data_IF_240615097738
#
_entry.id   IF_240615097738
#
_cell.length_a   1.000
_cell.length_b   1.000
_cell.length_c   1.000
_cell.angle_alpha   90.00
_cell.angle_beta   90.00
_cell.angle_gamma   90.00
#
_symmetry.space_group_name_H-M   'P 1'
#
loop_
_entity.id
_entity.type
_entity.pdbx_description
1 polymer ?
#
# COMPACT_ATOMS: atom_id res chain seq x y z
N UNK A 1 19.25 0.24 26.40
CA UNK A 1 17.82 0.23 27.21
C UNK A 1 16.85 -0.73 26.41
N UNK A 2 17.27 -2.18 27.14
CA UNK A 2 16.09 -3.05 26.91
C UNK A 2 14.61 -2.68 26.31
N UNK A 3 13.80 -1.80 27.18
CA UNK A 3 12.94 -1.75 26.91
C UNK A 3 12.53 -0.97 24.79
N UNK A 4 13.67 -0.22 24.42
CA UNK A 4 13.77 -0.31 23.11
C UNK A 4 14.87 -0.51 22.79
N UNK A 5 15.25 -1.55 21.66
CA UNK A 5 16.26 -2.58 21.54
C UNK A 5 15.90 -1.83 19.98
N UNK A 6 15.48 -1.30 19.23
CA UNK A 6 16.21 -0.92 18.10
C UNK A 6 16.30 0.94 17.56
N UNK A 7 16.91 0.74 16.79
CA UNK A 7 17.49 2.05 16.20
C UNK A 7 16.35 2.49 15.05
N UNK A 8 15.38 3.77 15.21
CA UNK A 8 14.65 4.11 14.44
C UNK A 8 15.11 5.36 13.54
N UNK A 9 15.59 5.14 11.93
CA UNK A 9 15.93 6.35 11.32
C UNK A 9 14.63 6.62 10.41
N UNK A 10 14.43 8.02 10.33
CA UNK A 10 13.55 8.61 9.63
C UNK A 10 13.77 8.91 7.97
N UNK A 11 12.58 9.08 6.82
CA UNK A 11 13.59 9.50 5.94
C UNK A 11 12.65 9.93 5.16
N UNK A 12 12.81 10.00 3.46
CA UNK A 12 11.67 10.00 2.75
C UNK A 12 11.55 9.07 1.15
N UNK A 13 10.78 8.90 0.90
CA UNK A 13 10.56 8.30 -0.36
C UNK A 13 10.73 9.38 -1.47
N UNK A 14 10.92 8.67 -2.95
CA UNK A 14 11.20 9.22 -3.51
C UNK A 14 9.77 9.93 -4.56
N UNK A 15 8.48 9.39 -4.40
CA UNK A 15 7.34 10.14 -4.98
C UNK A 15 6.41 11.19 -3.83
N UNK A 16 7.15 11.45 -2.46
CA UNK A 16 6.21 12.52 -1.52
C UNK A 16 6.86 13.20 -1.28
N UNK A 17 6.76 14.77 -0.94
CA UNK A 17 7.35 15.56 -0.10
C UNK A 17 6.42 15.92 0.75
N UNK A 18 7.76 16.17 2.17
CA UNK A 18 6.90 16.44 2.99
C UNK A 18 5.92 15.57 3.55
N UNK A 19 4.98 16.33 4.68
CA UNK A 19 3.49 15.80 4.89
C UNK A 19 2.59 15.14 3.85
N UNK A 20 2.98 15.41 2.74
CA UNK A 20 2.53 15.18 1.34
C UNK A 20 0.85 15.96 1.07
N UNK A 21 0.83 17.54 2.12
CA UNK A 21 0.08 18.13 1.83
C UNK A 21 0.09 18.60 -0.09
N UNK A 22 0.99 18.60 -0.87
CA UNK A 22 0.62 18.61 -2.22
C UNK A 22 0.87 17.10 -2.86
N UNK A 23 1.94 16.80 -2.63
CA UNK A 23 2.08 14.99 -3.51
C UNK A 23 1.05 13.97 -3.23
N UNK A 24 0.05 14.03 -2.08
CA UNK A 24 -0.51 12.97 -1.85
C UNK A 24 -2.37 13.60 -2.50
N UNK A 25 -2.03 14.68 -3.29
CA UNK A 25 -3.55 14.93 -3.81
C UNK A 25 -3.00 14.20 -5.46
N UNK A 26 -1.50 13.85 -5.99
CA UNK A 26 -1.39 12.95 -7.10
C UNK A 26 -1.60 11.62 -7.00
N UNK A 27 -2.90 10.96 -7.70
CA UNK A 27 -3.15 9.41 -8.04
C UNK A 27 -1.81 9.17 -8.46
N UNK A 28 -1.02 9.68 -8.98
CA UNK A 28 -0.13 9.04 -10.11
C UNK A 28 1.16 8.87 -8.85
N UNK A 29 2.05 9.88 -7.83
CA UNK A 29 2.35 9.79 -6.84
C UNK A 29 2.20 9.00 -6.02
N UNK A 30 0.86 8.83 -5.72
CA UNK A 30 0.53 7.59 -4.72
C UNK A 30 0.64 6.32 -5.19
N UNK A 31 0.74 6.03 -6.38
CA UNK A 31 0.59 4.81 -6.83
C UNK A 31 1.55 2.85 -6.35
N UNK A 32 3.08 4.21 -6.27
CA UNK A 32 4.07 2.82 -5.98
C UNK A 32 3.67 2.25 -4.58
N UNK A 33 4.35 3.22 -3.57
CA UNK A 33 3.83 3.33 -1.96
C UNK A 33 2.64 3.43 -1.27
N UNK A 34 1.58 2.81 -1.90
CA UNK A 34 0.19 3.00 -1.30
C UNK A 34 -0.16 3.87 0.39
N UNK A 35 0.69 3.03 1.10
CA UNK A 35 0.67 2.40 2.35
C UNK A 35 2.22 3.39 3.91
N UNK A 36 1.71 3.70 4.74
CA UNK A 36 3.01 3.68 5.39
C UNK A 36 3.43 2.64 5.95
N UNK A 37 4.97 2.42 6.21
CA UNK A 37 5.66 1.41 6.02
C UNK A 37 6.70 1.39 7.10
N UNK A 38 7.35 0.36 7.37
CA UNK A 38 8.57 0.09 7.89
C UNK A 38 9.41 -0.80 7.36
N UNK A 39 10.97 -0.78 6.93
CA UNK A 39 11.70 -1.27 6.73
C UNK A 39 12.41 -2.16 7.76
N UNK A 40 12.46 -3.58 7.42
CA UNK A 40 13.07 -4.59 8.82
C UNK A 40 13.88 -5.58 8.14
N UNK A 41 15.21 -5.98 8.59
CA UNK A 41 16.31 -6.63 8.10
C UNK A 41 15.08 -7.94 8.16
N UNK A 42 15.42 -9.03 7.43
CA UNK A 42 14.72 -10.17 7.35
C UNK A 42 14.75 -11.45 8.66
N UNK A 43 16.20 -10.96 9.80
CA UNK A 43 16.32 -11.60 10.85
C UNK A 43 15.59 -11.50 11.90
N UNK A 44 15.39 -9.93 11.83
CA UNK A 44 14.92 -9.29 13.15
C UNK A 44 13.29 -9.31 12.77
N UNK A 45 12.46 -9.62 11.45
CA UNK A 45 11.66 -9.77 11.15
C UNK A 45 11.25 -11.09 11.86
N UNK A 46 12.01 -12.46 11.21
CA UNK A 46 11.82 -13.48 12.11
C UNK A 46 11.80 -13.63 13.47
N UNK A 47 13.05 -13.25 13.86
CA UNK A 47 12.81 -13.19 15.25
C UNK A 47 11.38 -12.78 16.07
N UNK A 48 10.76 -11.73 15.49
CA UNK A 48 9.17 -10.96 15.99
C UNK A 48 8.50 -11.75 15.26
N UNK A 49 8.41 -12.29 14.60
CA UNK A 49 6.98 -13.46 13.95
C UNK A 49 6.53 -12.26 12.78
N UNK A 50 7.32 -11.11 12.74
CA UNK A 50 6.89 -10.00 11.55
C UNK A 50 7.05 -11.36 10.05
N UNK A 51 5.73 -10.69 9.34
CA UNK A 51 5.70 -11.07 7.68
C UNK A 51 6.09 -9.86 6.89
N UNK A 52 6.45 -10.11 5.66
CA UNK A 52 6.15 -9.06 4.51
C UNK A 52 4.82 -8.79 4.38
N UNK A 53 4.56 -7.36 4.11
CA UNK A 53 3.07 -6.55 4.24
C UNK A 53 2.38 -7.11 5.57
N UNK A 54 2.85 -7.96 6.33
CA UNK A 54 2.03 -7.67 7.79
C UNK A 54 2.01 -5.90 8.47
N UNK A 55 1.18 -5.81 9.24
CA UNK A 55 1.21 -4.99 10.34
C UNK A 55 2.83 -5.05 11.47
N UNK A 56 2.70 -4.01 11.77
CA UNK A 56 3.72 -3.70 13.18
C UNK A 56 3.59 -2.55 13.79
N UNK A 57 3.57 -2.33 15.10
CA UNK A 57 3.82 -1.36 15.41
C UNK A 57 5.06 -1.21 16.15
N UNK A 58 5.78 0.40 16.11
CA UNK A 58 6.84 1.01 16.04
C UNK A 58 6.13 2.10 17.43
N UNK A 59 7.11 1.77 18.49
CA UNK A 59 6.30 2.63 19.33
C UNK A 59 8.11 3.22 20.42
N UNK A 60 7.60 4.42 20.67
CA UNK A 60 9.17 5.13 21.48
C UNK A 60 8.64 5.60 22.75
N UNK A 61 9.49 6.22 22.99
CA UNK A 61 9.26 7.18 24.42
C UNK A 61 8.26 8.08 23.67
N UNK A 62 8.20 8.60 22.82
CA UNK A 62 7.21 9.90 22.28
C UNK A 62 6.20 9.63 21.90
N UNK A 63 5.77 8.42 21.39
CA UNK A 63 3.95 7.58 20.87
C UNK A 63 4.57 6.48 20.15
N UNK A 64 3.37 6.35 19.23
CA UNK A 64 3.72 4.77 18.32
C UNK A 64 3.06 4.91 16.84
N UNK A 65 3.09 4.85 15.88
CA UNK A 65 2.60 4.19 14.72
C UNK A 65 2.49 2.85 14.54
N UNK A 66 1.50 2.38 13.68
CA UNK A 66 1.31 0.83 13.16
C UNK A 66 1.38 1.15 11.34
N UNK A 67 2.42 0.36 11.14
CA UNK A 67 2.82 0.87 9.77
C UNK A 67 2.94 -0.94 9.11
N UNK A 68 2.99 -0.67 7.79
CA UNK A 68 2.97 -1.96 6.92
C UNK A 68 4.71 -2.82 7.42
N UNK A 69 4.75 -3.71 7.23
CA UNK A 69 5.75 -4.18 7.11
C UNK A 69 6.89 -4.54 5.83
N UNK A 70 7.96 -3.75 5.54
CA UNK A 70 9.12 -4.14 4.38
C UNK A 70 10.04 -4.98 4.97
N UNK A 71 10.09 -6.01 4.02
CA UNK A 71 11.53 -6.95 4.44
C UNK A 71 12.67 -6.16 3.30
N UNK A 72 13.68 -5.74 4.00
CA UNK A 72 14.83 -5.54 3.41
C UNK A 72 16.25 -5.79 3.66
N UNK A 73 16.88 -6.88 3.33
CA UNK A 73 18.26 -7.50 3.18
C UNK A 73 19.11 -6.33 3.70
N UNK A 74 19.13 -5.03 2.30
CA UNK A 74 20.23 -4.04 2.90
C UNK A 74 19.94 -3.17 4.25
N UNK A 75 18.84 -3.94 5.13
CA UNK A 75 18.51 -3.07 6.41
C UNK A 75 19.24 -3.27 6.97
N UNK A 76 20.65 -2.62 8.24
CA UNK A 76 21.20 -2.74 9.24
C UNK A 76 20.25 -3.90 10.03
N UNK A 77 21.03 -5.12 10.76
CA UNK A 77 19.85 -5.76 11.75
C UNK A 77 19.47 -5.01 13.31
N UNK A 78 18.85 -4.46 13.98
CA UNK A 78 18.69 -3.85 15.41
C UNK A 78 18.39 -2.00 14.29
N UNK A 79 18.03 -2.63 13.07
CA UNK A 79 17.69 -0.72 12.89
C UNK A 79 16.29 -0.93 12.42
N UNK A 80 15.49 0.10 12.17
CA UNK A 80 14.59 0.03 11.31
C UNK A 80 14.37 1.52 10.64
N UNK A 81 13.67 1.31 9.69
CA UNK A 81 13.33 2.80 8.45
C UNK A 81 12.06 2.90 8.20
N UNK A 82 11.65 4.08 8.55
CA UNK A 82 10.14 4.57 8.74
C UNK A 82 10.14 6.06 7.61
N UNK A 83 9.45 6.01 6.39
CA UNK A 83 9.44 7.18 6.07
C UNK A 83 8.42 8.27 6.69
N UNK A 84 8.58 9.72 6.78
CA UNK A 84 7.87 10.68 7.38
C UNK A 84 6.25 11.39 6.93
N UNK A 85 6.04 10.71 5.97
CA UNK A 85 5.43 11.28 5.04
C UNK A 85 3.84 11.38 5.29
N UNK A 86 3.53 10.24 6.05
CA UNK A 86 1.95 9.92 6.39
C UNK A 86 2.05 11.14 7.57
N UNK A 87 0.44 11.24 7.89
CA UNK A 87 -0.29 12.62 8.32
C UNK A 87 -1.70 11.77 9.12
N UNK A 88 -2.23 12.79 10.11
CA UNK A 88 -3.34 12.37 10.65
C UNK A 88 -4.91 12.69 9.44
N UNK A 89 -4.44 13.27 7.95
CA UNK A 89 -5.33 13.21 7.09
C UNK A 89 -4.99 11.96 6.15
N UNK A 90 -4.20 11.49 6.40
CA UNK A 90 -4.31 10.06 5.21
C UNK A 90 -3.89 9.04 5.63
N UNK A 91 -3.50 8.85 7.05
CA UNK A 91 -3.17 7.30 8.00
C UNK A 91 -3.99 7.68 9.18
N UNK A 92 -4.59 6.19 9.69
CA UNK A 92 -4.96 5.96 10.57
C UNK A 92 -3.87 6.34 12.02
N UNK A 93 -2.81 5.44 11.79
CA UNK A 93 -1.71 5.57 12.79
C UNK A 93 -0.27 5.38 12.46
N UNK A 94 0.10 5.92 10.82
CA UNK A 94 1.14 6.25 10.27
C UNK A 94 2.00 7.33 10.61
N UNK A 95 1.33 8.21 11.66
CA UNK A 95 2.50 9.19 11.55
C UNK A 95 3.75 9.04 12.77
N UNK A 96 5.09 9.50 11.70
CA UNK A 96 6.40 8.92 12.28
C UNK A 96 6.85 10.10 12.78
N UNK A 97 6.20 11.44 12.91
CA UNK A 97 6.83 12.62 14.10
C UNK A 97 6.81 12.70 15.33
N UNK A 98 6.18 12.18 15.82
CA UNK A 98 5.71 12.16 17.58
C UNK A 98 6.70 11.19 17.95
N UNK A 99 7.09 9.59 16.84
CA UNK A 99 8.04 9.26 17.36
C UNK A 99 9.13 9.37 17.76
N UNK A 100 10.16 10.23 17.10
CA UNK A 100 11.36 11.00 17.20
C UNK A 100 11.44 11.83 18.27
N UNK A 101 12.33 11.44 19.26
CA UNK A 101 13.15 11.88 20.53
C UNK A 101 13.05 13.29 20.61
N UNK A 102 13.05 14.36 21.51
CA UNK A 102 13.48 15.67 21.12
C UNK A 102 14.77 15.91 21.92
N UNK A 103 14.99 15.46 21.56
CA UNK A 103 16.76 15.60 20.93
C UNK A 103 17.40 16.41 20.11
N UNK A 104 18.25 17.97 20.38
CA UNK A 104 18.83 18.52 19.55
C UNK A 104 20.45 18.52 19.73
N UNK A 105 21.08 19.11 18.49
CA UNK A 105 22.11 19.34 18.46
C UNK A 105 22.44 20.62 19.22
N UNK A 106 23.65 20.96 20.67
CA UNK A 106 23.26 21.79 20.84
C UNK A 106 24.00 23.00 20.50
N UNK A 107 24.78 23.33 19.51
CA UNK A 107 24.91 24.28 18.80
C UNK A 107 24.18 24.75 17.39
N UNK A 108 23.80 23.90 16.59
CA UNK A 108 22.61 24.39 15.70
C UNK A 108 21.26 24.64 16.18
N UNK A 109 21.10 23.35 17.39
CA UNK A 109 19.62 23.17 17.45
C UNK A 109 18.76 22.92 16.16
N UNK A 110 19.64 21.35 15.65
CA UNK A 110 19.30 20.96 14.52
C UNK A 110 18.38 19.34 15.67
N UNK A 111 17.64 19.18 14.84
CA UNK A 111 16.77 17.69 15.80
C UNK A 111 17.58 16.67 15.44
N UNK A 112 18.05 15.53 16.48
CA UNK A 112 18.09 14.39 15.62
C UNK A 112 17.05 13.13 15.57
N UNK A 113 17.27 12.85 14.23
CA UNK A 113 16.17 12.46 13.95
C UNK A 113 15.76 11.18 12.76
N UNK A 114 17.07 10.55 13.44
CA UNK A 114 18.03 9.08 12.75
C UNK A 114 18.31 8.41 13.21
N UNK A 115 18.52 8.30 14.51
CA UNK A 115 18.76 6.78 15.74
C UNK A 115 17.94 7.30 17.11
N UNK A 116 16.30 7.40 16.93
CA UNK A 116 15.51 7.17 17.43
C UNK A 116 15.29 5.76 18.88
N UNK A 117 16.18 5.71 19.71
CA UNK A 117 15.53 4.23 20.32
C UNK A 117 13.88 3.84 20.33
N UNK A 118 13.90 2.73 19.54
CA UNK A 118 12.16 2.12 19.51
C UNK A 118 12.25 0.91 19.72
N UNK A 119 10.78 -0.01 19.74
CA UNK A 119 10.40 -1.08 19.65
C UNK A 119 9.63 -1.79 18.71
N UNK A 120 9.73 -2.71 18.50
CA UNK A 120 8.70 -3.12 17.09
C UNK A 120 7.88 -4.25 17.89
N UNK A 121 6.77 -4.34 17.45
CA UNK A 121 5.67 -5.58 17.54
C UNK A 121 4.64 -5.91 16.69
N UNK A 122 4.70 -6.97 16.40
CA UNK A 122 3.31 -7.19 15.25
C UNK A 122 2.15 -6.86 15.84
N UNK A 123 1.48 -6.21 14.81
CA UNK A 123 0.10 -5.91 15.21
C UNK A 123 -0.87 -7.41 14.16
N UNK A 124 -1.52 -7.85 14.66
CA UNK A 124 -2.39 -8.45 14.28
C UNK A 124 -3.50 -8.32 13.24
N UNK A 125 -4.04 -8.46 12.14
CA UNK A 125 -5.01 -8.35 11.73
C UNK A 125 -5.90 -9.42 10.48
N UNK A 126 -6.96 -9.82 10.97
CA UNK A 126 -7.88 -10.93 11.17
C UNK A 126 -8.32 -10.78 9.23
N UNK A 127 -8.19 -9.21 8.97
CA UNK A 127 -8.58 -9.29 8.18
C UNK A 127 -7.52 -8.06 7.23
N UNK A 128 -7.68 -8.08 5.71
CA UNK A 128 -7.08 -7.23 4.97
C UNK A 128 -8.23 -6.32 3.70
N UNK A 129 -7.59 -5.61 3.34
CA UNK A 129 -8.42 -5.04 2.07
C UNK A 129 -8.57 -3.61 1.87
N UNK A 130 -9.37 -3.08 0.68
CA UNK A 130 -9.25 -2.47 -0.22
C UNK A 130 -10.61 -1.38 -0.19
N UNK A 131 -10.86 -0.31 -0.08
CA UNK A 131 -11.98 0.47 -0.11
C UNK A 131 -11.66 1.69 -1.63
N UNK A 132 -12.20 2.30 -2.25
CA UNK A 132 -12.70 3.08 -3.15
C UNK A 132 -13.80 3.63 -3.24
N UNK A 133 -13.83 5.17 -3.47
CA UNK A 133 -15.16 5.77 -3.21
C UNK A 133 -14.96 7.21 -4.56
N UNK A 134 -16.01 7.58 -4.77
CA UNK A 134 -16.15 8.93 -5.38
C UNK A 134 -15.68 10.15 -4.14
N UNK A 135 -16.28 9.79 -3.21
CA UNK A 135 -16.59 10.93 -1.89
C UNK A 135 -15.75 10.46 -1.01
N UNK A 136 -14.69 11.24 0.00
CA UNK A 136 -14.28 10.93 1.09
C UNK A 136 -15.14 10.60 2.26
N UNK A 137 -14.73 8.88 2.48
CA UNK A 137 -15.60 8.20 3.80
C UNK A 137 -14.05 8.23 4.86
N UNK A 138 -15.27 7.67 6.02
CA UNK A 138 -14.81 7.22 6.81
C UNK A 138 -14.68 6.17 7.24
N UNK A 139 -13.38 4.61 7.26
CA UNK A 139 -13.55 3.50 7.93
C UNK A 139 -14.00 3.50 9.11
N UNK A 140 -14.39 2.22 9.53
CA UNK A 140 -14.99 1.71 10.77
C UNK A 140 -14.13 1.77 11.81
N UNK A 141 -14.80 2.18 13.02
CA UNK A 141 -13.84 2.77 13.99
C UNK A 141 -13.09 1.27 14.12
N UNK A 142 -11.65 1.41 14.56
CA UNK A 142 -10.54 0.26 14.66
C UNK A 142 -10.49 0.23 13.74
N UNK A 143 -10.27 -0.14 12.40
CA UNK A 143 -9.77 -0.69 11.41
C UNK A 143 -8.40 0.66 11.14
N UNK A 144 -7.56 -0.22 10.65
CA UNK A 144 -6.25 0.40 9.88
C UNK A 144 -6.76 0.80 8.49
N UNK A 145 -5.98 2.20 8.60
CA UNK A 145 -6.42 2.67 7.29
C UNK A 145 -5.53 3.79 7.00
N UNK A 146 -4.99 3.49 5.32
CA UNK A 146 -3.94 4.48 4.98
C UNK A 146 -4.81 5.00 3.34
N UNK A 147 -4.78 5.95 3.27
CA UNK A 147 -5.80 6.59 2.20
C UNK A 147 -5.12 7.22 1.59
N UNK A 148 -5.10 7.05 -0.02
CA UNK A 148 -4.40 7.62 -0.91
C UNK A 148 -5.53 7.91 -1.88
N UNK A 149 -5.10 9.19 -2.86
CA UNK A 149 -5.87 9.47 -4.56
C UNK A 149 -5.54 8.73 -5.50
N UNK A 150 -6.96 8.30 -5.82
CA UNK A 150 -7.15 7.49 -6.94
C UNK A 150 -7.71 8.39 -8.34
N UNK A 151 -7.52 7.86 -9.88
CA UNK A 151 -8.53 8.50 -10.58
C UNK A 151 -9.56 8.69 -10.30
N UNK A 152 -10.13 9.75 -10.39
CA UNK A 152 -11.40 10.05 -10.31
C UNK A 152 -12.03 9.74 -8.85
N UNK A 153 -11.39 9.68 -7.49
CA UNK A 153 -11.68 9.57 -6.62
C UNK A 153 -10.73 9.32 -5.43
N UNK A 154 -11.17 8.58 -3.90
CA UNK A 154 -10.19 8.50 -2.99
C UNK A 154 -10.07 6.72 -2.96
N UNK A 155 -9.10 5.95 -2.74
CA UNK A 155 -8.60 4.81 -2.28
C UNK A 155 -8.27 4.93 -0.27
N UNK A 156 -8.59 3.69 0.01
CA UNK A 156 -8.02 3.15 1.22
C UNK A 156 -7.56 1.73 0.99
N UNK A 157 -6.49 1.33 1.56
CA UNK A 157 -6.29 0.36 2.14
C UNK A 157 -6.84 0.40 3.52
N UNK A 158 -7.20 -1.08 3.69
CA UNK A 158 -7.65 -1.25 5.09
C UNK A 158 -7.21 -2.74 5.73
N UNK A 159 -6.93 -3.01 6.94
CA UNK A 159 -7.03 -4.15 8.09
C UNK A 159 -7.29 -3.80 9.28
N UNK A 160 -7.37 -5.11 9.98
CA UNK A 160 -8.02 -5.16 11.40
C UNK A 160 -8.86 -6.51 11.54
N UNK A 161 -9.42 -6.04 12.99
CA UNK A 161 -10.26 -7.64 13.01
C UNK A 161 -11.86 -7.22 13.53
N UNK A 162 -12.00 -6.22 12.79
CA UNK A 162 -13.58 -6.21 12.63
C UNK A 162 -13.99 -7.85 11.77
N UNK A 163 -15.54 -8.21 12.14
CA UNK A 163 -15.65 -9.49 11.58
C UNK A 163 -16.51 -9.22 10.17
N UNK A 164 -16.77 -9.81 9.36
CA UNK A 164 -17.75 -9.48 8.05
C UNK A 164 -18.91 -8.84 8.50
N UNK A 165 -19.47 -9.13 9.13
CA UNK A 165 -21.23 -8.31 9.29
C UNK A 165 -20.88 -6.90 9.60
N UNK A 166 -19.96 -6.65 10.69
CA UNK A 166 -19.51 -5.28 11.20
C UNK A 166 -18.82 -4.28 9.22
N UNK A 167 -18.45 -5.10 8.49
CA UNK A 167 -18.08 -4.37 7.50
C UNK A 167 -19.52 -4.26 6.33
N UNK A 168 -20.35 -5.62 6.46
CA UNK A 168 -22.00 -5.48 5.81
C UNK A 168 -22.65 -4.18 6.57
N UNK A 169 -22.47 -4.35 7.96
CA UNK A 169 -23.55 -3.12 8.28
C UNK A 169 -22.94 -1.69 8.06
N UNK A 170 -21.96 -1.52 8.42
CA UNK A 170 -20.63 0.02 7.93
C UNK A 170 -21.25 0.26 6.32
N UNK A 171 -21.11 -0.78 5.56
CA UNK A 171 -21.29 -0.79 3.91
C UNK A 171 -22.70 -0.20 3.51
N UNK A 172 -23.64 -1.31 4.19
CA UNK A 172 -25.21 -0.78 3.69
C UNK A 172 -25.86 0.12 3.91
N UNK A 173 -25.28 1.26 5.22
CA UNK A 173 -25.29 2.56 5.35
C UNK A 173 -25.07 3.20 4.90
N UNK A 174 -24.16 3.10 3.31
CA UNK A 174 -23.55 4.51 2.25
C UNK A 174 -23.58 3.28 1.13
N UNK A 175 -24.45 2.45 0.86
CA UNK A 175 -24.85 1.64 -0.54
C UNK A 175 -26.05 1.98 -0.80
N UNK A 176 -26.24 2.30 -2.54
CA UNK A 176 -27.46 2.99 -3.30
C UNK A 176 -28.29 2.26 -3.11
N UNK A 177 -29.53 1.86 -4.01
CA UNK A 177 -30.57 1.03 -4.61
C UNK A 177 -30.31 0.44 -5.76
N UNK A 178 -28.66 1.16 -6.13
CA UNK A 178 -28.23 0.41 -6.98
C UNK A 178 -26.75 -0.31 -6.88
N UNK A 179 -26.44 -1.64 -6.31
CA UNK A 179 -25.56 -1.98 -5.50
C UNK A 179 -25.47 -3.78 -5.37
N UNK A 180 -24.65 -4.48 -5.14
CA UNK A 180 -24.00 -5.64 -5.25
C UNK A 180 -23.48 -6.43 -4.00
N UNK A 181 -23.69 -7.05 -2.86
CA UNK A 181 -23.03 -7.59 -2.06
C UNK A 181 -22.40 -8.82 -2.25
N UNK A 182 -21.52 -9.55 -0.98
CA UNK A 182 -21.05 -10.55 -1.16
C UNK A 182 -20.79 -10.82 0.40
N UNK A 183 -21.20 -11.48 1.59
CA UNK A 183 -21.22 -11.65 2.52
C UNK A 183 -20.91 -13.06 2.57
N UNK A 184 -19.45 -13.48 3.48
CA UNK A 184 -18.67 -15.33 3.48
C UNK A 184 -18.14 -14.87 5.13
N UNK A 185 -19.33 -15.38 5.98
CA UNK A 185 -18.58 -15.32 7.62
C UNK A 185 -17.58 -16.48 7.75
N UNK A 186 -17.81 -17.70 6.54
CA UNK A 186 -17.14 -18.48 7.36
C UNK A 186 -15.56 -18.36 6.75
N UNK A 187 -15.48 -18.13 5.32
CA UNK A 187 -14.80 -17.14 4.70
C UNK A 187 -14.00 -16.48 5.19
N UNK A 188 -14.90 -15.31 6.44
CA UNK A 188 -14.52 -14.55 6.94
C UNK A 188 -14.19 -13.23 5.83
N UNK A 189 -14.72 -12.86 4.97
CA UNK A 189 -14.80 -11.88 3.95
C UNK A 189 -15.75 -11.35 3.26
N UNK A 190 -16.02 -10.14 3.46
CA UNK A 190 -17.23 -9.04 2.52
C UNK A 190 -16.94 -8.26 1.59
N UNK A 191 -17.68 -8.33 0.85
CA UNK A 191 -17.09 -7.56 -0.50
C UNK A 191 -18.66 -6.49 -0.90
N UNK A 192 -18.21 -5.25 -1.45
CA UNK A 192 -20.03 -4.61 -1.85
C UNK A 192 -19.53 -3.67 -2.95
N UNK A 193 -20.16 -3.68 -3.96
CA UNK A 193 -20.03 -2.31 -4.90
C UNK A 193 -21.44 -1.49 -4.78
N UNK A 194 -21.46 -0.24 -5.42
CA UNK A 194 -22.59 0.23 -5.35
C UNK A 194 -22.02 1.51 -6.74
N UNK A 195 -23.32 1.33 -7.63
CA UNK A 195 -23.21 2.23 -8.73
C UNK A 195 -23.94 3.60 -8.40
N UNK A 196 -23.55 4.57 -9.52
CA UNK A 196 -23.85 5.93 -9.28
C UNK A 196 -24.81 5.70 -10.73
N UNK A 197 -26.10 6.58 -10.36
CA UNK A 197 -26.85 6.67 -11.39
C UNK A 197 -26.30 6.50 -12.91
N UNK A 198 -25.91 7.15 -13.46
CA UNK A 198 -24.51 6.42 -14.85
C UNK A 198 -24.43 4.93 -15.14
N UNK A 199 -24.60 4.57 -14.01
CA UNK A 199 -23.53 3.28 -14.16
C UNK A 199 -22.32 3.23 -13.53
N UNK A 200 -21.99 4.17 -13.10
CA UNK A 200 -20.13 4.55 -13.04
C UNK A 200 -19.68 3.57 -11.45
N UNK A 201 -19.02 2.92 -11.11
CA UNK A 201 -18.34 2.60 -10.14
C UNK A 201 -18.45 3.71 -9.19
N UNK A 202 -19.36 3.91 -8.27
CA UNK A 202 -19.60 5.21 -7.33
C UNK A 202 -18.97 4.34 -5.90
N UNK A 203 -18.37 3.46 -5.40
CA UNK A 203 -17.67 2.75 -3.97
C UNK A 203 -17.77 1.32 -4.50
N UNK A 204 -16.51 1.12 -4.12
CA UNK A 204 -16.25 -0.26 -3.69
C UNK A 204 -15.58 -0.96 -2.58
N UNK A 205 -15.88 -2.10 -1.78
CA UNK A 205 -15.33 -2.41 -0.66
C UNK A 205 -15.01 -4.20 -0.84
N UNK A 206 -13.95 -4.18 -0.67
CA UNK A 206 -13.10 -5.71 -0.56
C UNK A 206 -12.26 -5.76 0.79
N UNK A 207 -13.13 -7.01 1.83
CA UNK A 207 -12.23 -6.88 2.60
C UNK A 207 -12.28 -8.77 3.19
N UNK A 208 -11.06 -9.51 3.37
CA UNK A 208 -10.88 -10.62 3.93
C UNK A 208 -10.02 -11.39 4.53
N UNK A 209 -9.60 -11.96 4.14
CA UNK A 209 -7.95 -12.87 4.71
C UNK A 209 -7.03 -12.16 3.87
N UNK A 210 -6.18 -12.22 4.07
CA UNK A 210 -4.54 -11.84 3.50
C UNK A 210 -4.78 -13.34 2.00
N UNK A 211 -3.88 -12.54 1.11
CA UNK A 211 -3.99 -13.11 -0.18
C UNK A 211 -5.19 -13.64 -0.96
N UNK A 212 -7.08 -13.17 -0.38
CA UNK A 212 -8.23 -13.83 -0.49
C UNK A 212 -8.98 -12.57 -1.24
N UNK A 213 -8.37 -11.10 -1.15
CA UNK A 213 -8.74 -10.69 -1.65
C UNK A 213 -8.38 -9.76 -3.26
N UNK A 214 -9.46 -9.00 -4.03
CA UNK A 214 -8.82 -8.74 -5.16
C UNK A 214 -7.53 -8.12 -5.24
N UNK A 215 -6.68 -7.68 -6.14
CA UNK A 215 -5.57 -6.94 -6.31
C UNK A 215 -5.91 -5.58 -6.39
N UNK A 216 -4.96 -4.52 -5.48
CA UNK A 216 -5.96 -3.62 -5.67
C UNK A 216 -6.05 -2.39 -7.03
N UNK A 217 -4.81 -2.99 -7.98
CA UNK A 217 -4.80 -2.53 -9.12
C UNK A 217 -5.85 -2.53 -9.82
N UNK A 218 -6.61 -3.69 -9.67
CA UNK A 218 -7.66 -4.52 -10.37
C UNK A 218 -9.00 -3.47 -10.47
N UNK A 219 -8.90 -3.38 -9.17
CA UNK A 219 -10.46 -2.26 -8.28
C UNK A 219 -10.20 -0.99 -8.96
N UNK A 220 -8.62 -0.79 -8.42
CA UNK A 220 -8.47 1.19 -9.29
C UNK A 220 -8.86 1.27 -11.06
N UNK A 221 -8.62 0.01 -11.96
CA UNK A 221 -8.67 0.04 -13.22
C UNK A 221 -10.27 0.02 -13.40
N UNK A 222 -10.88 -0.86 -12.69
CA UNK A 222 -12.36 -1.20 -12.72
C UNK A 222 -12.86 0.34 -12.46
N UNK A 223 -12.52 1.10 -11.30
CA UNK A 223 -12.92 2.27 -11.05
C UNK A 223 -12.99 3.40 -11.89
N UNK A 224 -11.80 3.36 -12.79
CA UNK A 224 -11.57 4.69 -13.76
C UNK A 224 -12.31 3.69 -15.21
N UNK A 225 -12.42 2.34 -15.40
CA UNK A 225 -13.28 2.14 -16.38
C UNK A 225 -14.61 2.37 -17.14
N UNK A 226 -15.01 3.63 -16.06
CA UNK A 226 -16.35 4.15 -16.30
C UNK A 226 -17.30 3.23 -16.24
N UNK A 227 -18.71 3.58 -17.25
CA UNK A 227 -20.34 2.74 -16.65
C UNK A 227 -20.16 1.06 -16.73
N UNK A 228 -20.58 0.27 -15.54
CA UNK A 228 -20.47 -0.87 -15.88
C UNK A 228 -21.65 -1.44 -16.01
N UNK A 229 -22.05 -2.26 -16.95
CA UNK A 229 -23.46 -3.04 -17.63
C UNK A 229 -24.02 -3.62 -16.32
N UNK A 230 -25.41 -3.85 -16.34
CA UNK A 230 -26.19 -4.19 -15.14
C UNK A 230 -25.80 -5.43 -14.90
N UNK A 231 -25.79 -6.43 -16.15
CA UNK A 231 -24.89 -7.72 -16.12
C UNK A 231 -24.34 -8.75 -15.37
N UNK A 232 -22.96 -7.06 -15.30
CA UNK A 232 -21.54 -7.30 -14.75
C UNK A 232 -21.11 -7.15 -13.71
N UNK A 233 -21.94 -6.02 -12.66
CA UNK A 233 -21.84 -5.44 -11.39
C UNK A 233 -21.95 -6.91 -10.48
N UNK A 234 -22.28 -7.47 -10.75
CA UNK A 234 -21.78 -8.60 -9.54
C UNK A 234 -20.22 -9.62 -10.01
N UNK A 235 -19.52 -9.06 -10.99
CA UNK A 235 -18.51 -9.47 -11.40
C UNK A 235 -17.54 -8.18 -10.67
N UNK A 236 -17.64 -7.32 -10.56
CA UNK A 236 -17.01 -6.36 -9.50
C UNK A 236 -16.32 -6.87 -8.24
N UNK A 237 -17.92 -7.81 -7.55
CA UNK A 237 -17.00 -8.62 -6.36
C UNK A 237 -16.35 -9.65 -6.13
N UNK A 238 -15.50 -10.08 -7.86
CA UNK A 238 -14.50 -10.24 -7.93
C UNK A 238 -13.51 -9.96 -8.41
N UNK A 239 -13.24 -8.74 -8.44
CA UNK A 239 -12.48 -7.65 -8.91
C UNK A 239 -12.72 -7.93 -10.82
N UNK A 240 -13.00 -8.41 -10.98
CA UNK A 240 -13.25 -8.27 -12.39
C UNK A 240 -14.28 -7.56 -13.28
N UNK A 241 -14.55 -7.39 -14.23
CA UNK A 241 -15.60 -6.99 -15.48
C UNK A 241 -15.16 -7.17 -16.68
N UNK A 242 -16.27 -8.13 -17.60
CA UNK A 242 -16.35 -8.54 -18.80
C UNK A 242 -15.32 -7.63 -19.77
N UNK A 243 -14.25 -7.71 -20.39
CA UNK A 243 -14.10 -7.61 -21.88
C UNK A 243 -12.72 -6.49 -20.82
N UNK A 244 -12.66 -6.27 -19.57
CA UNK A 244 -11.44 -5.47 -19.01
C UNK A 244 -10.39 -6.41 -18.06
N UNK A 245 -8.85 -6.21 -18.80
CA UNK A 245 -7.79 -6.92 -18.29
C UNK A 245 -7.63 -6.01 -16.89
N UNK A 246 -7.18 -7.00 -16.13
CA UNK A 246 -6.81 -6.58 -15.26
C UNK A 246 -5.38 -5.75 -15.49
N UNK A 247 -4.59 -4.74 -14.35
CA UNK A 247 -3.77 -3.60 -14.83
C UNK A 247 -2.22 -5.10 -14.59
N UNK A 248 -1.30 -4.84 -15.07
CA UNK A 248 -0.13 -5.35 -14.24
C UNK A 248 0.27 -4.86 -13.40
N UNK A 249 0.10 -5.15 -12.44
CA UNK A 249 0.83 -4.47 -11.24
C UNK A 249 1.22 -3.29 -11.02
N UNK A 250 2.23 -2.79 -9.83
CA UNK A 250 2.09 -1.57 -9.05
C UNK A 250 2.99 -0.51 -10.41
N UNK A 251 2.78 1.04 -9.84
CA UNK A 251 3.67 1.74 -10.97
C UNK A 251 4.86 1.42 -10.39
N UNK A 252 5.69 1.62 -11.33
CA UNK A 252 7.23 1.28 -10.78
C UNK A 252 8.10 2.79 -11.47
N UNK A 253 7.94 3.14 -12.96
CA UNK A 253 7.91 4.28 -12.89
C UNK A 253 7.46 5.35 -13.56
N UNK A 254 6.98 6.10 -12.37
CA UNK A 254 6.52 7.27 -12.28
C UNK A 254 6.21 8.47 -13.48
N UNK A 255 7.64 8.87 -14.58
CA UNK A 255 7.76 9.51 -15.60
C UNK A 255 6.71 9.36 -16.75
N UNK A 256 6.76 7.62 -16.79
CA UNK A 256 6.51 7.32 -18.22
C UNK A 256 5.18 6.34 -17.77
N UNK A 257 4.48 5.88 -16.27
CA UNK A 257 3.75 5.51 -16.68
C UNK A 257 3.83 3.67 -16.62
N UNK A 258 4.90 3.41 -16.56
CA UNK A 258 4.99 2.05 -16.50
C UNK A 258 5.33 1.33 -15.04
N UNK A 259 4.14 0.21 -15.35
CA UNK A 259 4.41 -0.92 -13.98
C UNK A 259 5.02 -1.55 -14.15
N UNK A 260 5.34 -2.72 -13.07
CA UNK A 260 6.21 -3.76 -12.21
C UNK A 260 5.72 -4.75 -13.64
N UNK A 261 4.72 -5.49 -13.39
CA UNK A 261 4.18 -6.33 -14.87
C UNK A 261 4.32 -6.16 -16.03
N UNK A 262 4.30 -5.02 -16.76
CA UNK A 262 4.87 -4.48 -17.73
C UNK A 262 6.46 -4.48 -17.99
N UNK A 263 7.09 -4.35 -16.79
CA UNK A 263 9.15 -4.75 -16.93
C UNK A 263 9.21 -5.88 -16.64
N UNK A 264 8.32 -6.73 -15.96
CA UNK A 264 8.65 -8.33 -15.81
C UNK A 264 8.23 -8.89 -17.07
N UNK A 265 6.95 -8.36 -17.63
CA UNK A 265 6.78 -8.76 -18.97
C UNK A 265 7.91 -8.57 -20.33
N UNK A 266 8.26 -7.33 -20.30
CA UNK A 266 9.74 -7.14 -21.05
C UNK A 266 10.78 -7.90 -20.75
N UNK A 267 11.08 -8.27 -19.31
CA UNK A 267 12.11 -9.34 -18.77
C UNK A 267 12.09 -10.44 -19.52
N UNK A 268 10.56 -11.08 -19.31
CA UNK A 268 10.72 -12.49 -20.11
C UNK A 268 10.61 -12.64 -21.61
N UNK A 269 10.32 -11.11 -22.14
CA UNK A 269 10.31 -11.21 -23.43
C UNK A 269 11.84 -10.51 -23.84
N UNK A 270 12.54 -11.02 -23.17
CA UNK A 270 14.31 -11.02 -23.44
C UNK A 270 14.92 -9.62 -22.98
N UNK A 271 14.46 -8.87 -21.98
CA UNK A 271 15.25 -7.36 -21.46
C UNK A 271 16.08 -7.86 -20.51
N UNK A 272 17.69 -7.87 -20.51
CA UNK A 272 18.63 -8.49 -19.43
C UNK A 272 19.07 -7.30 -18.94
N UNK A 273 19.00 -5.95 -18.68
CA UNK A 273 19.69 -4.81 -18.21
C UNK A 273 18.87 -3.69 -17.99
N UNK A 274 18.71 -2.52 -17.26
CA UNK A 274 17.76 -1.25 -17.18
C UNK A 274 18.10 -0.66 -18.26
N UNK A 275 18.99 -0.95 -19.22
CA UNK A 275 18.86 0.19 -20.59
C UNK A 275 18.02 -0.75 -21.45
N UNK A 276 18.11 -2.21 -21.61
CA UNK A 276 16.75 -2.60 -22.27
C UNK A 276 15.40 -2.79 -21.99
N UNK A 277 15.30 -2.75 -20.32
CA UNK A 277 13.98 -1.52 -20.02
C UNK A 277 13.78 -0.85 -20.34
N UNK A 278 14.71 0.40 -20.88
CA UNK A 278 14.38 1.72 -20.62
C UNK A 278 14.36 1.57 -22.19
N UNK A 279 15.08 0.86 -23.44
CA UNK A 279 14.88 1.00 -24.94
C UNK A 279 12.95 0.58 -24.72
N UNK A 280 13.07 -0.85 -24.26
CA UNK A 280 11.57 -1.20 -24.21
C UNK A 280 10.19 -0.24 -24.33
N UNK A 281 10.28 0.11 -22.81
CA UNK A 281 9.05 0.54 -22.28
C UNK A 281 9.38 2.26 -21.62
N UNK A 282 10.88 3.31 -22.36
CA UNK A 282 11.15 3.90 -21.48
C UNK A 282 11.28 4.23 -20.22
N UNK A 283 11.07 3.33 -19.24
CA UNK A 283 11.28 3.27 -18.10
C UNK A 283 12.88 3.84 -17.68
N UNK A 284 13.03 4.68 -16.58
CA UNK A 284 14.81 4.92 -16.20
C UNK A 284 15.14 5.87 -16.97
N UNK A 285 14.40 6.68 -18.74
CA UNK A 285 15.15 7.28 -19.13
C UNK A 285 14.80 8.66 -19.33
N UNK A 286 14.65 9.15 -17.87
CA UNK A 286 13.72 10.72 -18.20
C UNK A 286 14.37 10.48 -16.76
N UNK A 287 14.01 10.34 -15.80
CA UNK A 287 14.76 10.85 -14.16
C UNK A 287 15.67 9.85 -13.42
N UNK A 288 15.47 8.38 -14.10
CA UNK A 288 16.36 7.52 -13.70
C UNK A 288 15.98 7.33 -11.90
N UNK A 289 15.12 7.15 -11.50
CA UNK A 289 14.94 7.51 -10.14
C UNK A 289 14.25 5.77 -9.84
N UNK A 290 13.86 5.24 -11.03
CA UNK A 290 13.26 3.98 -11.01
C UNK A 290 14.53 3.27 -11.17
N UNK A 291 15.38 3.06 -11.83
CA UNK A 291 16.67 2.41 -12.24
C UNK A 291 16.93 1.70 -10.85
N UNK A 292 17.12 1.78 -9.28
CA UNK A 292 17.86 0.66 -8.53
C UNK A 292 16.19 -0.36 -8.57
N UNK A 293 14.63 0.02 -8.51
CA UNK A 293 14.16 -1.08 -8.50
C UNK A 293 14.03 -2.25 -9.95
N UNK A 294 14.03 -1.14 -11.17
CA UNK A 294 14.09 -1.93 -11.86
C UNK A 294 15.20 -2.99 -12.09
N UNK A 295 16.23 -2.54 -11.13
CA UNK A 295 17.68 -4.11 -11.22
C UNK A 295 17.01 -4.80 -9.96
N UNK A 296 16.38 -4.49 -8.87
CA UNK A 296 15.86 -5.82 -8.28
C UNK A 296 14.66 -6.40 -8.89
N UNK A 297 13.99 -5.77 -9.70
CA UNK A 297 13.36 -6.36 -10.50
C UNK A 297 13.60 -7.37 -11.22
N UNK A 298 14.70 -7.45 -12.10
CA UNK A 298 15.63 -7.92 -12.68
C UNK A 298 15.67 -8.70 -12.32
N UNK A 299 16.88 -8.60 -11.05
CA UNK A 299 17.40 -9.91 -10.13
C UNK A 299 16.03 -10.87 -10.30
N UNK A 300 15.81 -10.31 -9.42
CA UNK A 300 14.26 -11.51 -8.95
C UNK A 300 13.54 -12.42 -9.96
N UNK A 301 13.28 -11.81 -10.96
CA UNK A 301 12.58 -12.44 -12.15
C UNK A 301 13.01 -13.03 -12.99
N UNK A 302 14.19 -12.75 -13.05
CA UNK A 302 15.76 -13.87 -13.89
C UNK A 302 15.87 -15.24 -12.97
N UNK A 303 16.04 -14.94 -11.78
CA UNK A 303 16.02 -16.33 -11.30
C UNK A 303 15.21 -16.80 -11.34
N UNK A 304 13.81 -16.20 -11.05
CA UNK A 304 12.53 -16.90 -11.07
C UNK A 304 12.37 -18.26 -12.67
N UNK A 305 12.94 -17.35 -13.89
CA UNK A 305 12.74 -17.66 -15.10
C UNK A 305 13.77 -18.98 -14.76
N UNK A 306 15.02 -19.10 -14.01
CA UNK A 306 16.12 -19.63 -13.99
C UNK A 306 15.91 -21.04 -13.18
N UNK A 307 15.30 -20.73 -12.46
CA UNK A 307 14.83 -21.97 -11.20
C UNK A 307 14.24 -23.19 -12.01
N UNK A 308 15.05 -23.91 -11.88
CA UNK A 308 14.06 -25.83 -12.42
C UNK A 308 13.08 -25.36 -11.33
N UNK A 309 12.46 -26.23 -12.22
CA UNK A 309 10.98 -26.86 -12.12
C UNK A 309 11.19 -28.02 -11.08
#
# INVERSE_FOLDING_TARGET
DDAYPFLLNTGRIRDQWHTMTRTGLSPRLSAHLPAPFVTVHPEDAARLGLEAGGLARVSTAGGAAVLEVQLDAGQARGTLFAPIHWSAANSASGRIGPLVHALTDPFSGQPDSKATPARLAPVEARCHGFLIARTRLDPPPGAWWARLPVEGGHGWRLAGDAAPERWQDWARARMTNDSADLLDPAGGQYRAAAFAADGSLAFALMVGPRGQVPAWDALKSLFAAGPVPAADRRLILSGRRAGHAAPAGPLVCACHGVSRGAIEGAIRDGCDSPAAVGAALKAGTNCGSCLPEIRQILTHTLAQILAPA
#
